data_IF_919228299368
#
_entry.id   IF_919228299368
#
_cell.length_a   1.000
_cell.length_b   1.000
_cell.length_c   1.000
_cell.angle_alpha   90.00
_cell.angle_beta   90.00
_cell.angle_gamma   90.00
#
_symmetry.space_group_name_H-M   'P 1'
#
loop_
_entity.id
_entity.type
_entity.pdbx_description
1 polymer ?
#
# COMPACT_ATOMS: atom_id res chain seq x y z
N UNK A 1 -28.21 2.11 -22.18
CA UNK A 1 -28.35 2.98 -23.71
C UNK A 1 -27.10 4.02 -24.04
N UNK A 2 -26.34 4.56 -23.41
CA UNK A 2 -25.33 5.19 -23.80
C UNK A 2 -23.85 4.66 -23.19
N UNK A 3 -23.74 3.32 -22.46
CA UNK A 3 -23.02 2.63 -22.53
C UNK A 3 -22.45 1.15 -23.87
N UNK A 4 -23.71 0.77 -23.87
CA UNK A 4 -22.99 0.03 -25.35
C UNK A 4 -22.66 0.11 -26.61
N UNK A 5 -24.02 1.75 -26.87
CA UNK A 5 -22.79 2.33 -28.10
C UNK A 5 -21.48 3.15 -27.72
N UNK A 6 -20.96 3.16 -26.74
CA UNK A 6 -19.34 3.90 -26.02
C UNK A 6 -18.92 2.09 -26.71
N UNK A 7 -18.93 1.17 -25.79
CA UNK A 7 -18.31 -0.19 -26.39
C UNK A 7 -18.63 -0.86 -27.13
N UNK A 8 -19.23 -0.72 -28.39
CA UNK A 8 -20.17 -1.52 -29.16
C UNK A 8 -18.50 -2.05 -29.80
N UNK A 9 -17.36 -1.79 -29.96
CA UNK A 9 -16.23 -2.00 -30.19
C UNK A 9 -15.54 -3.04 -29.76
N UNK A 10 -15.94 -3.18 -28.55
CA UNK A 10 -15.69 -4.39 -28.06
C UNK A 10 -16.82 -5.66 -28.47
N UNK A 11 -16.15 -7.01 -28.72
CA UNK A 11 -16.72 -7.81 -29.45
C UNK A 11 -17.15 -8.80 -28.20
N UNK A 12 -18.84 -8.88 -27.88
CA UNK A 12 -19.55 -9.53 -26.72
C UNK A 12 -19.75 -8.43 -25.61
N UNK A 13 -19.23 -7.40 -25.68
CA UNK A 13 -19.91 -6.09 -24.43
C UNK A 13 -21.83 -5.95 -24.09
N UNK A 14 -21.35 -6.31 -23.06
CA UNK A 14 -22.43 -6.38 -22.35
C UNK A 14 -23.70 -8.10 -22.67
N UNK A 15 -23.03 -9.02 -23.09
CA UNK A 15 -23.35 -10.42 -23.45
C UNK A 15 -24.28 -11.12 -22.50
N UNK A 16 -23.37 -10.37 -21.05
CA UNK A 16 -24.02 -11.14 -19.80
C UNK A 16 -25.08 -10.20 -18.88
N UNK A 17 -25.23 -9.39 -19.82
CA UNK A 17 -26.56 -8.29 -18.92
C UNK A 17 -27.44 -8.53 -19.55
N UNK A 18 -27.78 -9.66 -20.77
CA UNK A 18 -29.57 -10.18 -21.16
C UNK A 18 -29.52 -11.07 -19.95
N UNK A 19 -30.60 -11.15 -19.64
CA UNK A 19 -31.24 -12.44 -18.63
C UNK A 19 -31.38 -13.47 -19.26
N UNK A 20 -31.84 -13.45 -20.64
CA UNK A 20 -32.02 -14.63 -21.74
C UNK A 20 -31.00 -15.18 -22.27
N UNK A 21 -30.18 -14.67 -21.70
CA UNK A 21 -28.37 -15.18 -22.72
C UNK A 21 -28.26 -16.21 -21.16
N UNK A 22 -28.27 -17.10 -20.46
CA UNK A 22 -28.09 -18.06 -19.35
C UNK A 22 -28.41 -19.21 -19.63
N UNK A 23 -27.25 -20.43 -19.33
CA UNK A 23 -27.39 -21.75 -19.90
C UNK A 23 -28.94 -22.16 -18.77
N UNK A 24 -29.35 -21.76 -17.81
CA UNK A 24 -30.21 -22.20 -17.24
C UNK A 24 -31.75 -21.38 -17.50
N UNK A 25 -31.69 -20.46 -18.04
CA UNK A 25 -33.43 -19.80 -18.88
C UNK A 25 -33.51 -20.69 -19.46
N UNK A 26 -34.81 -21.19 -19.58
CA UNK A 26 -35.70 -20.48 -18.77
C UNK A 26 -36.18 -21.51 -17.87
N UNK A 27 -35.28 -22.47 -17.36
CA UNK A 27 -35.41 -23.41 -15.88
C UNK A 27 -35.81 -22.89 -14.73
N UNK A 28 -34.72 -22.27 -14.92
CA UNK A 28 -34.39 -21.78 -13.20
C UNK A 28 -35.62 -20.32 -12.64
N UNK A 29 -36.19 -20.35 -11.33
CA UNK A 29 -37.36 -19.48 -11.33
C UNK A 29 -36.31 -18.87 -10.42
N UNK A 30 -36.11 -17.31 -10.97
CA UNK A 30 -35.36 -16.56 -10.58
C UNK A 30 -35.70 -15.55 -9.23
N UNK A 31 -35.38 -15.56 -8.49
CA UNK A 31 -35.52 -14.74 -6.98
C UNK A 31 -34.49 -12.84 -7.25
N UNK A 32 -35.59 -12.12 -7.13
CA UNK A 32 -35.15 -10.81 -7.51
C UNK A 32 -33.35 -10.60 -7.23
N UNK A 33 -32.88 -11.15 -6.62
CA UNK A 33 -31.69 -11.37 -6.38
C UNK A 33 -30.40 -11.61 -7.24
N UNK A 34 -31.07 -12.36 -8.32
CA UNK A 34 -30.17 -13.05 -9.56
C UNK A 34 -29.68 -12.45 -10.52
N UNK A 35 -30.78 -11.76 -10.60
CA UNK A 35 -31.06 -10.44 -12.10
C UNK A 35 -30.79 -9.02 -11.75
N UNK A 36 -30.88 -8.70 -10.36
CA UNK A 36 -30.42 -7.40 -9.92
C UNK A 36 -28.79 -7.00 -9.90
N UNK A 37 -28.13 -8.21 -9.92
CA UNK A 37 -26.36 -7.89 -10.13
C UNK A 37 -26.23 -6.91 -10.67
N UNK A 38 -27.09 -6.87 -12.17
CA UNK A 38 -26.36 -5.58 -12.99
C UNK A 38 -27.24 -4.29 -12.84
N UNK A 39 -28.01 -4.43 -11.91
CA UNK A 39 -29.04 -3.20 -11.51
C UNK A 39 -28.14 -2.76 -9.94
N UNK A 40 -27.00 -3.42 -9.16
CA UNK A 40 -26.88 -2.77 -7.88
C UNK A 40 -26.76 -1.66 -7.73
N UNK A 41 -27.69 -0.68 -7.05
CA UNK A 41 -27.20 0.68 -6.18
C UNK A 41 -25.54 0.22 -5.69
N UNK A 42 -24.54 1.35 -5.81
CA UNK A 42 -23.19 1.57 -5.26
C UNK A 42 -24.31 2.36 -4.09
N UNK A 43 -23.14 1.66 -2.87
CA UNK A 43 -23.21 2.19 -1.69
C UNK A 43 -22.70 3.55 -0.96
N UNK A 44 -23.39 4.36 -0.40
CA UNK A 44 -22.63 5.48 -0.19
C UNK A 44 -21.17 5.38 0.07
N UNK A 45 -20.72 6.58 -0.83
CA UNK A 45 -18.86 6.52 -0.48
C UNK A 45 -19.19 7.27 1.37
N UNK A 46 -17.99 6.44 1.71
CA UNK A 46 -17.30 6.86 3.08
C UNK A 46 -16.85 8.09 2.95
N UNK A 47 -16.94 9.22 3.93
CA UNK A 47 -16.35 10.84 3.65
C UNK A 47 -14.71 10.29 3.83
N UNK A 48 -13.75 10.74 2.91
CA UNK A 48 -12.59 10.91 2.61
C UNK A 48 -12.29 12.25 3.46
N UNK A 49 -11.38 11.81 4.96
CA UNK A 49 -10.97 12.71 6.22
C UNK A 49 -9.15 12.81 5.69
N UNK A 50 -8.68 12.42 5.23
CA UNK A 50 -7.14 11.46 5.19
C UNK A 50 -6.66 11.41 3.79
N UNK A 51 -5.93 11.56 2.97
CA UNK A 51 -4.88 10.93 1.85
C UNK A 51 -4.58 9.44 1.88
N UNK A 52 -5.88 8.72 1.03
CA UNK A 52 -6.32 7.45 0.48
C UNK A 52 -5.16 7.13 -0.50
N UNK A 53 -4.64 6.42 -0.40
CA UNK A 53 -3.88 5.76 -1.83
C UNK A 53 -4.61 4.53 -2.02
N UNK A 54 -5.36 4.60 -3.21
CA UNK A 54 -5.65 2.89 -4.05
C UNK A 54 -5.09 2.85 -4.98
N UNK A 55 -5.64 1.25 -5.41
CA UNK A 55 -5.24 0.81 -6.48
C UNK A 55 -5.42 1.80 -7.79
N UNK A 56 -3.84 1.59 -8.51
CA UNK A 56 -4.27 2.71 -9.97
C UNK A 56 -4.57 1.70 -10.92
N UNK A 57 -5.45 0.54 -10.95
CA UNK A 57 -5.99 -0.29 -11.73
C UNK A 57 -7.23 -0.15 -11.74
N UNK A 58 -7.93 0.28 -10.74
CA UNK A 58 -9.42 0.79 -10.29
C UNK A 58 -9.63 2.50 -10.34
N UNK A 59 -10.68 2.44 -10.65
CA UNK A 59 -11.01 3.45 -10.96
C UNK A 59 -11.85 4.07 -9.68
N UNK A 60 -11.01 5.15 -9.06
CA UNK A 60 -12.08 5.11 -7.49
C UNK A 60 -11.28 4.25 -6.13
N UNK A 61 -11.52 5.35 -5.08
CA UNK A 61 -11.71 4.66 -3.85
C UNK A 61 -13.08 3.40 -3.48
N UNK A 62 -12.25 2.36 -3.01
CA UNK A 62 -13.71 1.67 -2.53
C UNK A 62 -15.15 2.34 -1.47
N UNK A 63 -16.05 2.02 -1.47
CA UNK A 63 -17.12 2.59 -0.77
C UNK A 63 -16.82 2.67 1.13
N UNK A 64 -16.14 1.94 1.38
CA UNK A 64 -15.55 1.56 2.73
C UNK A 64 -14.08 1.36 2.45
N UNK A 65 -13.25 2.12 3.48
CA UNK A 65 -11.52 1.90 3.13
C UNK A 65 -11.19 2.27 4.81
N UNK A 66 -10.03 1.66 5.14
CA UNK A 66 -9.26 1.51 6.64
C UNK A 66 -8.13 2.35 6.49
N UNK A 67 -7.89 3.38 7.00
CA UNK A 67 -6.05 3.60 6.91
C UNK A 67 -5.72 3.84 8.91
N UNK A 68 -4.47 3.23 9.17
CA UNK A 68 -4.04 3.35 10.41
C UNK A 68 -3.14 4.17 10.37
N UNK A 69 -2.23 4.39 9.28
CA UNK A 69 -1.04 4.90 8.53
C UNK A 69 -1.51 5.78 7.88
N UNK A 70 -1.76 7.29 7.76
CA UNK A 70 -2.14 7.83 7.21
C UNK A 70 -0.35 8.22 6.07
N UNK A 71 -0.31 8.58 5.16
CA UNK A 71 0.59 8.71 4.04
C UNK A 71 1.37 10.44 4.74
N UNK A 72 2.08 9.92 5.47
CA UNK A 72 2.83 11.29 6.06
C UNK A 72 4.28 11.51 5.78
N UNK A 73 5.33 12.25 5.93
CA UNK A 73 6.73 12.52 5.87
C UNK A 73 7.51 11.91 5.13
N UNK A 74 8.63 11.35 4.95
CA UNK A 74 9.26 11.06 3.76
C UNK A 74 8.63 9.64 3.75
N UNK A 75 8.09 8.41 4.41
CA UNK A 75 7.73 7.39 4.32
C UNK A 75 6.09 7.35 3.58
N UNK A 76 5.55 8.31 3.21
CA UNK A 76 4.22 9.00 2.92
C UNK A 76 4.54 9.48 1.56
N UNK A 77 5.61 9.77 1.24
CA UNK A 77 6.32 10.29 -0.40
C UNK A 77 6.98 9.09 -0.86
N UNK A 78 7.54 8.24 0.14
CA UNK A 78 7.91 6.66 -0.63
C UNK A 78 6.16 5.35 -1.22
N UNK A 79 5.30 5.66 -0.33
CA UNK A 79 3.77 5.29 -0.32
C UNK A 79 3.34 6.20 -1.80
N UNK A 80 3.34 7.11 -1.87
CA UNK A 80 2.90 8.12 -3.22
C UNK A 80 3.60 7.68 -4.05
N UNK A 81 4.90 7.29 -4.37
CA UNK A 81 5.36 6.71 -5.12
C UNK A 81 5.63 5.09 -6.09
N UNK A 82 4.98 4.60 -4.72
CA UNK A 82 5.19 2.96 -4.99
C UNK A 82 3.52 2.48 -5.96
N UNK A 83 2.39 3.68 -5.47
CA UNK A 83 1.18 3.50 -6.11
C UNK A 83 0.83 4.13 -7.49
N UNK A 84 1.91 4.70 -8.03
CA UNK A 84 1.62 5.27 -9.54
C UNK A 84 2.49 3.63 -9.61
N UNK A 85 2.56 3.08 -9.53
CA UNK A 85 2.88 1.38 -10.05
C UNK A 85 2.11 0.44 -10.10
N UNK A 86 1.74 -0.57 -11.26
CA UNK A 86 0.76 -1.58 -10.92
C UNK A 86 1.37 -2.54 -9.55
N UNK A 87 0.52 -2.96 -9.42
CA UNK A 87 0.44 -3.97 -7.74
C UNK A 87 1.32 -5.03 -8.65
N UNK A 88 0.90 -5.58 -9.74
CA UNK A 88 1.69 -6.72 -10.27
C UNK A 88 3.40 -6.20 -10.00
N UNK A 89 3.89 -5.32 -10.10
CA UNK A 89 5.06 -4.74 -10.32
C UNK A 89 6.02 -4.84 -9.07
N UNK A 90 7.51 -4.72 -8.87
CA UNK A 90 8.36 -4.95 -7.85
C UNK A 90 8.38 -3.33 -7.52
N UNK A 91 8.27 -2.51 -8.54
CA UNK A 91 8.58 -1.08 -8.38
C UNK A 91 7.25 -0.78 -6.94
N UNK A 92 6.02 -1.42 -7.25
CA UNK A 92 4.97 -1.02 -5.93
C UNK A 92 5.32 -1.67 -5.09
N UNK A 93 6.09 -3.25 -4.63
CA UNK A 93 6.40 -3.48 -3.33
C UNK A 93 7.17 -3.39 -2.49
N UNK A 94 8.35 -3.05 -3.83
CA UNK A 94 9.87 -3.17 -2.64
C UNK A 94 9.69 -1.61 -2.36
N UNK A 95 9.14 -0.20 -2.96
CA UNK A 95 9.16 0.84 -2.02
C UNK A 95 8.27 0.55 -0.85
N UNK A 96 7.41 0.05 -0.75
CA UNK A 96 6.29 0.17 0.45
C UNK A 96 6.98 -0.93 1.78
N UNK A 97 7.95 -1.93 1.41
CA UNK A 97 8.51 -2.11 2.03
C UNK A 97 9.80 -1.51 2.81
N UNK A 98 10.16 -0.67 2.09
CA UNK A 98 11.12 0.57 1.85
C UNK A 98 10.53 1.58 3.35
N UNK A 99 9.35 1.83 2.69
CA UNK A 99 8.56 3.31 3.24
C UNK A 99 8.06 2.53 5.22
N UNK A 100 8.49 1.07 5.23
CA UNK A 100 7.50 0.69 6.68
C UNK A 100 8.76 0.97 7.98
N UNK A 101 9.84 0.55 7.08
CA UNK A 101 11.04 0.84 7.66
C UNK A 101 12.07 2.26 8.19
N UNK A 102 11.24 3.34 6.96
CA UNK A 102 11.02 4.37 6.97
C UNK A 102 10.55 5.13 8.14
N UNK A 103 8.94 4.55 8.00
CA UNK A 103 8.07 4.99 8.92
C UNK A 103 8.57 4.77 10.73
N UNK A 104 9.16 3.93 10.84
CA UNK A 104 9.80 3.52 12.25
C UNK A 104 11.04 4.57 12.77
N UNK A 105 12.02 5.26 11.37
CA UNK A 105 12.82 5.87 12.24
C UNK A 105 12.05 7.20 12.14
N UNK A 106 11.22 7.79 11.59
CA UNK A 106 10.24 8.95 11.72
C UNK A 106 9.86 9.32 13.02
N UNK A 107 8.92 7.63 13.63
CA UNK A 107 8.36 7.45 14.77
C UNK A 107 9.01 8.17 15.75
N UNK A 108 10.43 7.34 15.81
CA UNK A 108 11.27 7.48 16.80
C UNK A 108 11.83 8.87 16.90
N UNK A 109 12.43 9.70 15.71
CA UNK A 109 12.75 10.72 15.56
C UNK A 109 11.40 11.80 16.12
N UNK A 110 10.38 11.71 15.98
CA UNK A 110 9.38 12.74 16.78
C UNK A 110 8.91 12.03 17.86
N UNK A 111 9.21 11.17 18.26
CA UNK A 111 9.38 11.04 20.01
C UNK A 111 10.15 11.47 20.61
N UNK A 112 11.24 11.23 20.01
CA UNK A 112 12.19 12.18 20.51
C UNK A 112 12.16 13.54 20.62
N UNK A 113 11.79 14.28 19.58
CA UNK A 113 11.42 15.32 19.29
C UNK A 113 10.53 15.99 20.08
N UNK A 114 9.74 15.15 20.36
CA UNK A 114 8.29 15.16 21.85
C UNK A 114 8.65 14.78 23.04
N UNK A 115 10.61 14.92 23.13
CA UNK A 115 10.36 14.70 24.78
C UNK A 115 10.64 13.38 25.32
N UNK A 116 10.02 12.63 24.63
CA UNK A 116 9.36 10.94 24.72
C UNK A 116 10.68 9.69 24.06
N UNK A 117 11.62 9.64 25.25
CA UNK A 117 12.67 8.94 25.03
C UNK A 117 11.93 7.79 25.08
N UNK A 118 11.76 6.66 24.19
CA UNK A 118 11.10 5.53 23.83
C UNK A 118 12.06 4.51 24.54
N UNK A 119 12.12 3.83 25.71
CA UNK A 119 12.61 2.77 26.37
C UNK A 119 13.31 1.29 25.29
N UNK A 120 14.11 1.98 24.17
CA UNK A 120 14.28 0.88 23.39
C UNK A 120 15.12 -0.47 23.52
N UNK A 121 16.16 0.25 24.68
CA UNK A 121 17.27 -0.91 25.47
C UNK A 121 16.28 -2.13 26.46
N UNK A 122 14.85 -1.57 26.72
CA UNK A 122 14.41 -2.57 27.46
C UNK A 122 13.03 -3.42 26.44
N UNK A 123 12.70 -2.56 25.49
CA UNK A 123 11.71 -3.02 24.52
C UNK A 123 12.83 -4.05 23.15
N UNK A 124 13.85 -3.98 22.86
CA UNK A 124 14.26 -4.86 22.01
C UNK A 124 14.64 -5.26 22.66
N UNK A 125 14.77 -5.77 23.77
CA UNK A 125 15.48 -6.81 24.89
C UNK A 125 17.21 -6.81 24.28
N UNK A 126 18.04 -5.72 24.06
CA UNK A 126 19.38 -5.46 24.00
C UNK A 126 19.83 -6.41 25.43
N UNK A 127 19.25 -5.74 26.48
CA UNK A 127 19.75 -6.07 27.55
C UNK A 127 20.00 -7.94 27.63
N UNK A 128 19.08 -8.76 27.28
CA UNK A 128 18.75 -9.82 26.73
C UNK A 128 19.85 -10.28 25.89
N UNK A 129 20.42 -9.61 25.06
CA UNK A 129 20.90 -9.35 23.78
C UNK A 129 22.24 -9.72 23.92
N UNK A 130 22.60 -8.42 25.05
CA UNK A 130 23.69 -8.44 25.48
C UNK A 130 24.58 -9.56 26.63
N UNK A 131 23.68 -10.07 27.28
CA UNK A 131 24.18 -11.20 28.42
C UNK A 131 24.24 -12.25 27.80
N UNK A 132 22.99 -12.66 26.49
CA UNK A 132 23.67 -14.01 26.25
C UNK A 132 24.27 -13.98 24.86
N UNK A 133 24.03 -13.38 24.15
CA UNK A 133 24.64 -13.24 22.16
C UNK A 133 25.43 -11.93 22.20
N UNK A 134 26.26 -11.57 22.81
CA UNK A 134 26.96 -10.15 22.56
C UNK A 134 27.28 -9.96 21.26
N UNK A 135 28.20 -11.30 20.68
CA UNK A 135 29.18 -11.31 19.60
C UNK A 135 27.94 -11.10 18.50
N UNK A 136 26.51 -11.68 18.18
CA UNK A 136 25.40 -11.33 17.23
C UNK A 136 25.09 -10.01 17.32
N UNK A 137 24.69 -9.15 18.83
CA UNK A 137 24.38 -8.39 18.51
C UNK A 137 25.49 -6.88 17.80
N UNK A 138 26.46 -7.30 18.62
CA UNK A 138 27.92 -6.42 17.81
C UNK A 138 28.03 -6.81 15.84
N UNK A 139 27.71 -7.63 15.61
CA UNK A 139 27.98 -7.79 14.57
C UNK A 139 26.71 -7.37 14.04
N UNK A 140 25.73 -7.84 14.07
CA UNK A 140 24.36 -6.51 13.48
C UNK A 140 24.45 -5.30 14.04
N UNK A 141 25.13 -5.03 14.37
CA UNK A 141 25.00 -3.33 14.97
C UNK A 141 26.33 -3.05 13.81
N UNK A 142 27.41 -3.38 13.50
CA UNK A 142 28.29 -3.73 12.54
C UNK A 142 27.86 -3.13 11.21
N UNK A 143 27.49 -4.52 10.58
CA UNK A 143 26.62 -4.71 9.29
C UNK A 143 25.23 -3.08 9.25
N UNK A 144 24.47 -2.80 10.23
CA UNK A 144 23.84 -2.10 9.97
C UNK A 144 24.51 -0.57 10.06
N UNK A 145 25.66 -0.46 10.11
CA UNK A 145 26.31 1.00 10.62
C UNK A 145 27.16 0.99 9.23
N UNK A 146 27.56 0.10 8.72
CA UNK A 146 28.52 -0.15 7.23
C UNK A 146 27.40 0.33 5.84
N UNK A 147 26.52 -0.70 6.32
CA UNK A 147 25.34 -1.05 4.97
C UNK A 147 24.78 0.92 4.99
N UNK A 148 24.15 1.60 6.24
CA UNK A 148 23.91 2.70 6.32
C UNK A 148 25.18 4.10 5.92
N UNK A 149 26.15 3.59 6.38
CA UNK A 149 27.93 4.46 5.77
C UNK A 149 27.37 4.22 4.26
N UNK A 150 27.74 3.50 3.64
CA UNK A 150 27.67 3.09 2.45
C UNK A 150 26.82 3.97 1.18
N UNK A 151 25.54 3.31 2.10
CA UNK A 151 24.20 4.29 1.16
C UNK A 151 24.13 5.72 1.12
N UNK A 152 24.98 6.41 2.34
CA UNK A 152 25.12 7.38 2.68
C UNK A 152 26.20 8.40 1.85
N UNK A 153 27.55 7.36 1.52
CA UNK A 153 28.56 7.55 0.93
C UNK A 153 28.21 7.68 -0.76
N UNK A 154 27.62 6.26 -1.55
CA UNK A 154 26.93 6.74 -2.55
C UNK A 154 26.15 8.06 -2.86
N UNK A 155 25.03 7.76 -1.89
CA UNK A 155 23.76 9.27 -2.03
C UNK A 155 25.16 10.44 -2.07
N UNK A 156 25.85 10.96 -1.61
CA UNK A 156 26.44 12.15 -1.52
C UNK A 156 27.83 12.05 -2.71
N UNK A 157 28.30 10.78 -3.22
CA UNK A 157 28.93 10.66 -4.92
C UNK A 157 28.07 11.01 -5.61
N UNK A 158 26.68 10.68 -5.96
CA UNK A 158 25.83 10.86 -6.97
C UNK A 158 25.45 11.93 -7.24
N UNK A 159 24.99 12.60 -5.52
CA UNK A 159 24.79 14.11 -6.02
C UNK A 159 26.21 15.26 -6.31
N UNK A 160 27.38 14.62 -5.95
CA UNK A 160 28.90 15.69 -6.86
C UNK A 160 28.78 15.37 -7.86
N UNK A 161 28.57 14.37 -8.46
CA UNK A 161 28.18 13.91 -10.00
C UNK A 161 26.87 15.11 -10.86
N UNK A 162 26.65 15.51 -10.09
CA UNK A 162 25.22 15.73 -10.70
C UNK A 162 25.69 17.20 -10.89
N UNK A 163 26.57 18.08 -10.22
CA UNK A 163 26.86 19.64 -9.77
C UNK A 163 28.64 19.27 -10.81
#
# INVERSE_FOLDING_TARGET
MDLEKKFAHIKGWGVDADPENEPTYPIKKYTGDDHQRTNWERPPQQPVTVEILHSNERPGVSAVFGTSCPPEGLSGNIRRYAFKHSESSYGHWLPLLLADRVNVVEGIIDDLKKGHVPNIFAEKGWKAAWKYNRAGLIKKIALTALATTAVVMLYKSARSKSR
#
